data_IF_138557143122
#
_entry.id   IF_138557143122
#
_cell.length_a   1.000
_cell.length_b   1.000
_cell.length_c   1.000
_cell.angle_alpha   90.00
_cell.angle_beta   90.00
_cell.angle_gamma   90.00
#
_symmetry.space_group_name_H-M   'P 1'
#
loop_
_entity.id
_entity.type
_entity.pdbx_description
1 polymer ?
#
# COMPACT_ATOMS: atom_id res chain seq x y z
N UNK A 1 10.12 -0.20 20.57
CA UNK A 1 10.50 0.85 19.16
C UNK A 1 10.96 -0.18 18.29
N UNK A 2 11.30 -1.09 18.13
CA UNK A 2 12.12 -2.12 16.45
C UNK A 2 11.32 -3.05 16.37
N UNK A 3 10.21 -3.38 16.96
CA UNK A 3 9.29 -4.11 16.63
C UNK A 3 7.97 -3.54 16.19
N UNK A 4 7.82 -1.68 16.39
CA UNK A 4 6.63 -1.25 16.36
C UNK A 4 6.81 -1.03 14.51
N UNK A 5 8.02 -0.39 14.04
CA UNK A 5 8.29 0.15 12.60
C UNK A 5 8.34 -1.29 11.73
N UNK A 6 8.68 -2.35 12.36
CA UNK A 6 8.53 -3.60 11.54
C UNK A 6 6.84 -4.19 11.22
N UNK A 7 6.26 -4.04 12.05
CA UNK A 7 4.75 -4.18 11.59
C UNK A 7 3.88 -3.36 10.85
N UNK A 8 4.09 -2.28 11.04
CA UNK A 8 3.38 -1.36 9.70
C UNK A 8 4.18 -1.64 8.44
N UNK A 9 5.53 -1.94 8.57
CA UNK A 9 6.11 -2.38 7.14
C UNK A 9 5.02 -3.62 6.33
N UNK A 10 5.15 -4.56 7.68
CA UNK A 10 5.02 -5.60 7.13
C UNK A 10 3.25 -5.59 6.23
N UNK A 11 2.35 -5.33 7.26
CA UNK A 11 1.00 -5.16 6.63
C UNK A 11 0.76 -3.84 5.94
N UNK A 12 1.73 -3.18 5.38
CA UNK A 12 1.97 -2.25 4.28
C UNK A 12 2.38 -2.91 2.73
N UNK A 13 3.06 -3.80 3.04
CA UNK A 13 3.91 -4.76 2.04
C UNK A 13 3.07 -5.66 1.31
N UNK A 14 2.14 -6.13 2.42
CA UNK A 14 0.81 -7.07 2.49
C UNK A 14 -0.14 -6.49 1.32
N UNK A 15 -0.61 -5.30 1.62
CA UNK A 15 -1.29 -4.41 1.20
C UNK A 15 -1.12 -3.37 -0.70
N UNK A 16 0.08 -3.57 -0.24
CA UNK A 16 0.70 -2.97 -1.87
C UNK A 16 0.65 -4.16 -3.29
N UNK A 17 0.77 -5.58 -2.32
CA UNK A 17 0.94 -6.70 -2.98
C UNK A 17 -0.38 -6.75 -3.28
N UNK A 18 -1.73 -6.94 -2.51
CA UNK A 18 -2.98 -6.88 -3.21
C UNK A 18 -3.79 -5.74 -3.76
N UNK A 19 -3.15 -4.12 -3.63
CA UNK A 19 -3.53 -3.14 -4.89
C UNK A 19 -2.71 -3.70 -6.22
N UNK A 20 -1.54 -4.47 -6.05
CA UNK A 20 -0.73 -4.49 -7.42
C UNK A 20 -1.68 -5.93 -7.83
N UNK A 21 -2.18 -6.04 -7.96
CA UNK A 21 -2.99 -7.99 -7.91
C UNK A 21 -2.52 -8.88 -8.28
N UNK A 22 -1.39 -8.70 -7.16
CA UNK A 22 -0.72 -10.37 -6.99
C UNK A 22 -0.98 -10.95 -6.13
N UNK A 23 -1.85 -10.44 -5.24
CA UNK A 23 -2.80 -11.22 -4.32
C UNK A 23 -3.69 -10.64 -4.34
N UNK A 24 -4.99 -11.89 -4.03
CA UNK A 24 -6.37 -11.83 -3.88
C UNK A 24 -7.08 -11.14 -2.63
N UNK A 25 -7.94 -10.47 -2.57
CA UNK A 25 -8.55 -9.89 -0.85
C UNK A 25 -8.53 -11.05 -0.15
N UNK A 26 -9.06 -12.64 -0.50
CA UNK A 26 -9.27 -13.55 0.57
C UNK A 26 -7.80 -14.01 0.86
N UNK A 27 -6.52 -13.84 0.34
CA UNK A 27 -5.23 -13.92 1.04
C UNK A 27 -4.41 -12.54 1.78
N UNK A 28 -5.50 -11.77 1.64
CA UNK A 28 -4.71 -10.59 2.82
C UNK A 28 -5.38 -10.56 3.73
N UNK A 29 -7.25 -11.01 3.89
CA UNK A 29 -7.68 -11.24 4.69
C UNK A 29 -7.14 -12.87 5.93
N UNK A 30 -6.55 -13.67 4.93
CA UNK A 30 -5.73 -14.89 5.76
C UNK A 30 -4.16 -14.40 6.15
N UNK A 31 -3.88 -13.41 5.50
CA UNK A 31 -2.77 -12.76 6.26
C UNK A 31 -3.21 -11.93 7.34
N UNK A 32 -3.73 -11.32 7.23
CA UNK A 32 -4.45 -10.10 8.55
C UNK A 32 -4.75 -11.18 9.61
N UNK A 33 -5.31 -12.36 9.41
CA UNK A 33 -6.50 -12.98 10.56
C UNK A 33 -4.86 -13.68 11.17
N UNK A 34 -3.88 -14.13 10.35
CA UNK A 34 -2.67 -14.84 10.79
C UNK A 34 -2.06 -14.01 11.41
N UNK A 35 -1.53 -13.08 11.40
CA UNK A 35 -0.84 -11.56 12.18
C UNK A 35 -1.25 -10.89 12.62
N UNK A 36 -2.36 -10.82 12.92
CA UNK A 36 -3.42 -9.81 13.64
C UNK A 36 -2.79 -10.24 15.29
N UNK A 37 -2.60 -11.19 15.98
CA UNK A 37 -1.76 -10.80 17.15
C UNK A 37 -0.87 -10.41 17.45
N UNK A 38 0.06 -10.68 16.49
CA UNK A 38 1.66 -9.71 16.27
C UNK A 38 1.39 -8.61 15.91
N UNK A 39 0.50 -7.99 15.78
CA UNK A 39 0.12 -6.50 15.09
C UNK A 39 -0.46 -6.13 16.70
N UNK A 40 -1.26 -6.75 17.05
CA UNK A 40 -1.51 -6.54 18.71
C UNK A 40 -0.66 -6.20 19.45
N UNK A 41 0.06 -7.28 19.69
CA UNK A 41 1.54 -7.15 20.38
C UNK A 41 2.65 -6.33 20.60
N UNK A 42 2.28 -6.02 19.29
CA UNK A 42 3.90 -4.78 18.71
C UNK A 42 3.34 -3.61 19.35
N UNK A 43 2.28 -3.31 19.47
CA UNK A 43 2.12 -1.95 20.41
C UNK A 43 2.33 -0.74 19.34
N UNK A 44 2.48 -1.27 17.93
CA UNK A 44 2.10 -0.17 16.86
C UNK A 44 1.06 0.29 16.56
N UNK A 45 0.86 1.49 16.91
CA UNK A 45 -0.54 1.97 16.94
C UNK A 45 -1.16 2.46 15.29
N UNK A 46 -0.01 2.34 14.50
CA UNK A 46 -0.75 2.72 13.28
C UNK A 46 -0.93 1.28 12.70
N UNK A 47 -0.28 0.47 12.63
CA UNK A 47 0.01 -0.91 12.01
C UNK A 47 -1.39 -1.57 12.70
N UNK A 48 -1.80 -0.81 14.12
CA UNK A 48 -3.03 -1.52 14.32
C UNK A 48 -4.74 -0.82 14.15
N UNK A 49 -4.60 0.52 13.71
CA UNK A 49 -5.43 1.31 13.43
C UNK A 49 -5.66 1.11 11.93
N UNK A 50 -4.50 0.16 10.89
CA UNK A 50 -4.91 -0.06 9.12
C UNK A 50 -5.42 -1.45 9.58
N UNK A 51 -4.74 -2.37 10.75
CA UNK A 51 -4.83 -3.60 9.98
C UNK A 51 -7.33 -3.50 10.75
N UNK A 52 -7.32 -2.89 11.80
CA UNK A 52 -8.69 -2.34 12.23
C UNK A 52 -9.53 -2.12 11.07
N UNK A 53 -8.98 -0.95 10.02
CA UNK A 53 -9.78 -0.36 8.90
C UNK A 53 -9.74 -1.48 7.96
N UNK A 54 -8.70 -2.01 7.47
CA UNK A 54 -9.07 -2.91 6.81
C UNK A 54 -9.85 -4.39 6.72
N UNK A 55 -9.65 -4.66 8.41
CA UNK A 55 -10.47 -5.62 8.44
C UNK A 55 -12.29 -5.09 8.16
N UNK A 56 -12.92 -3.40 8.88
CA UNK A 56 -13.97 -3.20 8.61
C UNK A 56 -14.01 -3.16 6.69
N UNK A 57 -13.48 -3.21 5.77
CA UNK A 57 -13.92 -2.97 4.78
C UNK A 57 -13.46 -4.49 4.04
N UNK A 58 -12.78 -4.98 4.24
CA UNK A 58 -13.00 -6.73 4.32
C UNK A 58 -14.38 -7.47 4.51
N UNK A 59 -15.31 -7.32 5.90
CA UNK A 59 -16.48 -7.59 6.23
C UNK A 59 -17.08 -6.80 5.67
N UNK A 60 -17.56 -5.26 5.29
CA UNK A 60 -18.05 -4.62 4.22
C UNK A 60 -18.21 -5.43 2.73
N UNK A 61 -17.12 -5.77 2.41
CA UNK A 61 -16.62 -6.52 1.13
C UNK A 61 -17.72 -7.92 1.09
N UNK A 62 -17.52 -8.72 2.11
CA UNK A 62 -17.89 -10.13 2.34
C UNK A 62 -19.11 -10.21 2.41
N UNK A 63 -20.17 -8.66 2.92
CA UNK A 63 -21.71 -8.34 3.20
C UNK A 63 -22.18 -8.26 1.52
N UNK A 64 -21.14 -7.39 0.43
CA UNK A 64 -21.35 -7.44 -0.77
C UNK A 64 -22.29 -6.16 -0.89
N UNK A 65 -21.58 -5.02 0.32
CA UNK A 65 -21.74 -3.77 0.38
C UNK A 65 -20.81 -3.22 -0.23
N UNK A 66 -19.39 -3.58 -0.94
CA UNK A 66 -18.18 -3.03 -1.47
C UNK A 66 -18.29 -3.95 -2.59
N UNK A 67 -18.29 -3.64 -3.67
CA UNK A 67 -17.60 -3.87 -4.90
C UNK A 67 -15.81 -4.10 -5.21
N UNK A 68 -14.98 -5.27 -5.47
CA UNK A 68 -13.69 -5.25 -5.69
C UNK A 68 -13.06 -4.25 -5.55
N UNK A 69 -13.55 -3.55 -6.65
CA UNK A 69 -12.75 -2.28 -6.85
C UNK A 69 -12.87 -1.03 -6.39
N UNK A 70 -14.17 -1.33 -5.30
CA UNK A 70 -14.33 0.08 -4.45
C UNK A 70 -13.50 -0.02 -3.58
N UNK A 71 -13.27 -1.49 -2.66
CA UNK A 71 -12.89 -1.87 -1.70
C UNK A 71 -11.01 -1.33 -1.90
N UNK A 72 -10.62 -1.97 -3.07
CA UNK A 72 -9.03 -1.05 -3.57
C UNK A 72 -8.79 -0.23 -3.63
N UNK A 73 -9.66 1.09 -3.93
CA UNK A 73 -9.99 2.35 -3.87
C UNK A 73 -9.96 3.02 -2.52
N UNK A 74 -10.73 2.18 -1.81
CA UNK A 74 -10.61 2.36 -0.12
C UNK A 74 -9.53 1.70 0.59
N UNK A 75 -8.76 1.45 0.71
CA UNK A 75 -7.74 0.46 0.73
C UNK A 75 -6.69 1.72 0.33
N UNK A 76 -6.63 1.84 -1.09
CA UNK A 76 -5.31 2.60 -1.30
C UNK A 76 -5.60 4.35 -0.59
N UNK A 77 -6.90 4.90 -0.39
CA UNK A 77 -7.45 6.03 0.40
C UNK A 77 -6.69 6.12 1.65
N UNK A 78 -7.01 4.94 1.82
CA UNK A 78 -6.24 5.01 3.52
C UNK A 78 -4.61 4.59 3.53
N UNK A 79 -4.19 4.24 2.61
CA UNK A 79 -3.01 4.32 2.92
C UNK A 79 -2.04 5.73 2.21
N UNK A 80 -2.75 6.30 1.67
CA UNK A 80 -2.72 7.68 1.61
C UNK A 80 -2.68 8.67 2.31
N UNK A 81 -3.84 8.08 2.93
CA UNK A 81 -4.44 8.89 5.01
C UNK A 81 -3.67 8.70 5.72
N UNK A 82 -2.64 7.79 5.79
CA UNK A 82 -1.94 7.32 6.57
C UNK A 82 -0.19 7.56 6.74
N UNK A 83 -0.09 8.35 5.57
CA UNK A 83 1.25 8.68 4.87
C UNK A 83 2.37 7.15 4.43
N UNK A 84 1.43 6.09 4.51
CA UNK A 84 1.91 5.11 3.41
C UNK A 84 2.38 5.30 2.04
N UNK A 85 3.53 4.87 2.01
CA UNK A 85 3.87 4.36 0.27
C UNK A 85 2.60 3.84 0.03
N UNK A 86 1.73 3.84 -1.52
CA UNK A 86 0.59 3.38 -1.81
C UNK A 86 1.20 3.01 -3.84
N UNK A 87 1.48 2.21 -4.55
CA UNK A 87 1.55 1.94 -5.26
C UNK A 87 -0.30 1.56 -6.02
N UNK A 88 -0.67 2.21 -6.73
CA UNK A 88 -1.73 1.86 -7.45
C UNK A 88 -1.91 1.92 -8.62
N UNK A 89 -1.58 1.07 -9.47
CA UNK A 89 -1.33 0.95 -11.25
C UNK A 89 -2.88 0.76 -11.79
N UNK A 90 -3.81 1.83 -11.48
CA UNK A 90 -5.09 1.69 -12.25
C UNK A 90 -4.85 2.07 -13.63
N UNK A 91 -5.18 1.31 -14.84
CA UNK A 91 -5.47 1.37 -15.98
C UNK A 91 -6.79 0.47 -16.52
N UNK A 92 -7.78 2.13 -15.89
CA UNK A 92 -8.86 2.35 -16.19
C UNK A 92 -9.68 3.58 -15.53
N UNK A 93 -9.44 4.96 -16.32
CA UNK A 93 -10.67 5.26 -16.87
C UNK A 93 -11.65 5.69 -16.16
N UNK A 94 -12.00 6.70 -15.53
CA UNK A 94 -13.21 7.21 -15.30
C UNK A 94 -13.22 8.71 -14.21
N UNK A 95 -13.14 9.97 -15.08
CA UNK A 95 -13.10 11.14 -14.25
C UNK A 95 -13.73 10.95 -12.82
N UNK A 96 -12.39 11.31 -11.83
CA UNK A 96 -12.63 11.95 -10.59
C UNK A 96 -11.96 12.79 -10.16
N UNK A 97 -12.29 14.32 -10.12
CA UNK A 97 -11.94 15.44 -9.83
C UNK A 97 -11.62 15.15 -8.51
N UNK A 98 -10.19 14.81 -8.30
CA UNK A 98 -9.87 15.10 -6.86
C UNK A 98 -8.87 16.51 -6.64
N UNK A 99 -9.82 17.50 -6.20
CA UNK A 99 -8.74 18.76 -5.61
C UNK A 99 -8.47 18.44 -4.38
N UNK A 100 -7.23 18.33 -4.74
CA UNK A 100 -5.35 18.35 -3.77
C UNK A 100 -5.18 19.35 -3.81
N UNK A 101 -5.43 20.15 -2.86
CA UNK A 101 -4.60 21.07 -2.43
C UNK A 101 -3.34 20.40 -2.05
N UNK A 102 -2.19 21.54 -3.10
CA UNK A 102 -0.64 20.66 -2.97
C UNK A 102 -0.41 21.35 -1.12
N UNK A 103 -0.26 20.13 -0.15
CA UNK A 103 0.57 20.96 1.29
C UNK A 103 2.08 19.68 0.36
N UNK A 104 2.66 20.74 -0.04
CA UNK A 104 4.36 20.67 0.18
C UNK A 104 4.96 20.52 1.02
N UNK A 105 4.93 18.68 1.04
CA UNK A 105 5.89 18.16 1.74
C UNK A 105 7.57 18.04 0.73
N UNK A 106 8.63 18.52 1.29
CA UNK A 106 9.90 18.76 0.27
C UNK A 106 9.56 17.89 -0.64
N UNK A 107 10.47 18.02 -1.74
CA UNK A 107 10.40 17.23 -3.05
C UNK A 107 11.80 16.01 -3.04
N UNK A 108 11.60 14.98 -2.26
CA UNK A 108 12.62 13.99 -2.14
C UNK A 108 12.68 13.28 -3.15
N UNK A 109 13.03 13.93 -4.57
CA UNK A 109 13.49 13.40 -5.99
C UNK A 109 14.54 12.42 -5.91
N UNK A 110 14.12 11.13 -6.02
CA UNK A 110 14.91 9.82 -6.26
C UNK A 110 15.19 10.10 -7.82
N UNK A 111 16.58 10.42 -7.94
CA UNK A 111 16.95 10.06 -9.06
C UNK A 111 17.49 8.45 -9.67
N UNK A 112 16.92 7.98 -10.56
CA UNK A 112 17.30 6.51 -11.04
C UNK A 112 18.37 6.89 -12.09
N UNK A 113 19.85 7.42 -11.41
CA UNK A 113 21.14 7.50 -12.75
C UNK A 113 21.47 6.09 -13.19
N UNK A 114 20.67 6.44 -14.32
CA UNK A 114 21.06 4.84 -15.63
C UNK A 114 22.26 4.79 -16.14
N UNK A 115 23.61 4.82 -15.75
CA UNK A 115 24.72 4.36 -16.26
C UNK A 115 24.64 3.57 -17.35
N UNK A 116 24.58 3.86 -18.79
CA UNK A 116 25.09 3.48 -20.02
C UNK A 116 26.54 3.72 -20.48
N UNK A 117 27.27 2.15 -19.79
CA UNK A 117 28.53 2.57 -20.79
C UNK A 117 28.65 2.33 -21.89
N UNK A 118 28.70 3.39 -22.70
CA UNK A 118 29.67 2.92 -24.18
C UNK A 118 30.74 2.54 -23.87
N UNK A 119 31.17 1.14 -24.41
CA UNK A 119 32.47 0.21 -24.10
C UNK A 119 32.98 0.81 -25.69
N UNK A 120 34.29 1.91 -25.28
CA UNK A 120 34.87 2.47 -26.61
C UNK A 120 36.17 1.09 -26.57
N UNK A 121 35.92 0.50 -27.80
CA UNK A 121 36.82 -0.66 -28.29
C UNK A 121 38.10 -0.17 -28.76
N UNK A 122 39.32 -0.36 -27.64
CA UNK A 122 40.32 0.25 -28.01
C UNK A 122 40.77 -0.75 -28.80
N UNK A 123 41.46 -0.75 -29.93
CA UNK A 123 42.56 -1.72 -30.59
C UNK A 123 41.82 -2.29 -31.84
N UNK A 124 42.73 -1.76 -33.37
CA UNK A 124 44.26 -2.02 -33.14
C UNK A 124 44.89 -0.91 -34.55
#
# INVERSE_FOLDING_TARGET
>A
MISELLQTSALTQEIIQYLSRERSASELEEWLVGNLQDILDSGDHKAIEIANQVDALLIEKGEQLLSEDQFRDSVYALLIEKGLPAEFNSSASGNTVIHTEPMILAPTIYFRVSHSFSQAGAGK
#
